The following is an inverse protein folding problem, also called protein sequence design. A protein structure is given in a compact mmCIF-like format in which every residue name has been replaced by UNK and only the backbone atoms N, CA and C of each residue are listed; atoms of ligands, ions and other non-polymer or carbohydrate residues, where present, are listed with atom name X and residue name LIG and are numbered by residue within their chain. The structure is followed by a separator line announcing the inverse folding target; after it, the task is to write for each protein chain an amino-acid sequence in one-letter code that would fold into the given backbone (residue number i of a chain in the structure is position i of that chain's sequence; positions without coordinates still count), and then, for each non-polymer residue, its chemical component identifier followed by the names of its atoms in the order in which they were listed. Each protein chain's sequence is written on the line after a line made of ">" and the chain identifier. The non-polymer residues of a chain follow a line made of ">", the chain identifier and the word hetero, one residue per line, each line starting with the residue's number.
data_IF_279824824890
#
_entry.id   IF_279824824890
#
_cell.length_a   1.000
_cell.length_b   1.000
_cell.length_c   1.000
_cell.angle_alpha   90.00
_cell.angle_beta   90.00
_cell.angle_gamma   90.00
#
_symmetry.space_group_name_H-M   'P 1'
#
loop_
_entity.id
_entity.type
_entity.pdbx_description
1 polymer ?
#
# COMPACT_ATOMS: atom_id res chain seq x y z
N UNK A 1 45.19 -3.26 -7.54
CA UNK A 1 44.63 -1.58 -6.50
C UNK A 1 43.20 -2.40 -6.60
N UNK A 2 42.89 -2.22 -4.70
CA UNK A 2 42.10 -2.25 -4.49
C UNK A 2 41.03 -1.13 -4.60
N UNK A 3 39.71 -1.63 -5.22
CA UNK A 3 38.50 -0.65 -5.80
C UNK A 3 38.43 0.11 -4.18
N UNK A 4 38.48 1.22 -4.47
CA UNK A 4 38.07 2.32 -3.14
C UNK A 4 36.93 2.09 -2.74
N UNK A 5 36.63 1.83 -1.72
CA UNK A 5 35.32 1.53 -0.61
C UNK A 5 34.59 3.12 -0.80
N UNK A 6 33.18 3.24 -1.53
CA UNK A 6 32.43 4.71 -1.64
C UNK A 6 32.20 4.91 -0.07
N UNK A 7 31.74 6.34 0.15
CA UNK A 7 31.11 6.09 1.53
C UNK A 7 29.54 5.74 1.32
N UNK A 8 29.40 5.40 2.99
CA UNK A 8 27.89 5.19 3.16
C UNK A 8 26.79 6.45 3.51
N UNK A 9 25.59 6.61 3.66
CA UNK A 9 25.35 7.53 3.27
C UNK A 9 23.99 7.59 3.81
N UNK A 10 23.43 8.00 5.26
CA UNK A 10 22.37 7.47 5.39
C UNK A 10 21.56 9.17 5.28
N UNK A 11 19.98 8.64 4.23
CA UNK A 11 19.26 10.13 4.42
C UNK A 11 17.53 9.86 5.20
N UNK A 12 17.82 11.00 6.02
CA UNK A 12 16.29 11.08 6.35
C UNK A 12 15.74 12.34 5.58
N UNK A 13 14.90 11.81 4.94
CA UNK A 13 13.95 13.09 3.25
C UNK A 13 12.99 14.15 4.63
N UNK A 14 12.95 15.06 3.98
CA UNK A 14 11.81 16.11 4.45
C UNK A 14 10.93 15.76 5.38
N UNK A 15 10.26 16.10 5.82
CA UNK A 15 8.47 15.40 6.35
C UNK A 15 7.79 16.69 5.82
N UNK A 16 7.08 16.26 5.47
CA UNK A 16 5.77 17.29 4.57
C UNK A 16 5.69 18.21 6.04
N UNK A 17 5.42 19.42 6.29
CA UNK A 17 4.81 20.62 6.88
C UNK A 17 4.28 19.90 8.40
N UNK A 18 4.64 20.22 9.67
CA UNK A 18 4.03 19.77 10.28
C UNK A 18 2.56 19.87 10.40
N UNK A 19 1.57 20.04 10.87
CA UNK A 19 0.21 20.92 11.21
C UNK A 19 0.81 21.74 11.91
N UNK A 20 1.21 21.49 13.24
CA UNK A 20 1.85 22.68 13.80
C UNK A 20 2.79 23.60 14.28
N UNK A 21 3.70 23.82 13.10
CA UNK A 21 4.78 24.57 13.07
C UNK A 21 4.87 25.08 11.17
N UNK A 22 4.12 24.45 10.46
CA UNK A 22 4.05 25.11 9.26
C UNK A 22 5.39 25.08 8.65
N UNK A 23 6.77 25.09 9.05
CA UNK A 23 8.21 25.16 8.94
C UNK A 23 8.28 23.35 8.22
N UNK A 24 9.21 23.30 6.87
CA UNK A 24 9.61 22.12 6.48
C UNK A 24 10.83 22.12 7.41
N UNK A 25 10.89 20.89 7.80
CA UNK A 25 11.99 20.56 8.33
C UNK A 25 12.89 19.92 7.35
N UNK A 26 14.14 20.08 7.25
CA UNK A 26 15.48 20.26 6.14
C UNK A 26 15.54 18.57 5.72
N UNK A 27 16.35 18.04 4.52
CA UNK A 27 16.48 16.60 4.67
C UNK A 27 17.80 16.91 5.47
N UNK A 28 18.29 15.66 6.12
CA UNK A 28 19.42 15.43 6.78
C UNK A 28 20.02 14.49 6.39
N UNK A 29 21.13 14.72 5.70
CA UNK A 29 21.89 13.64 5.48
C UNK A 29 23.03 13.26 6.19
N UNK A 30 23.49 11.75 6.58
CA UNK A 30 24.55 11.12 7.33
C UNK A 30 25.51 11.11 7.06
N UNK A 31 27.18 11.09 6.80
CA UNK A 31 27.77 10.48 5.80
C UNK A 31 29.29 9.77 6.98
N UNK A 32 29.05 8.40 6.94
CA UNK A 32 29.88 7.31 7.21
C UNK A 32 31.50 7.51 6.00
N UNK A 33 32.25 7.93 6.37
CA UNK A 33 33.60 7.50 5.89
C UNK A 33 35.16 7.99 6.62
N UNK A 34 35.55 6.90 6.57
CA UNK A 34 37.01 6.82 7.60
C UNK A 34 36.88 6.47 8.81
N UNK A 35 35.65 6.11 8.97
CA UNK A 35 35.42 5.50 10.84
C UNK A 35 34.21 6.76 10.98
N UNK A 36 34.33 7.86 10.52
CA UNK A 36 33.91 9.01 11.12
C UNK A 36 32.51 9.06 10.46
N UNK A 37 31.79 9.71 11.24
CA UNK A 37 29.77 10.13 10.80
C UNK A 37 29.84 11.53 11.01
N UNK A 38 29.56 12.21 9.50
CA UNK A 38 29.50 13.40 9.68
C UNK A 38 27.75 13.81 8.94
N UNK A 39 27.23 14.88 9.94
CA UNK A 39 26.00 15.14 9.62
C UNK A 39 25.74 16.91 8.79
N UNK A 40 24.99 16.66 8.07
CA UNK A 40 24.54 17.91 7.73
C UNK A 40 22.94 17.98 7.07
N UNK A 41 22.31 19.61 6.54
CA UNK A 41 21.11 19.53 6.64
C UNK A 41 21.04 20.50 4.90
N UNK A 42 20.19 19.38 4.43
CA UNK A 42 19.69 20.11 2.94
C UNK A 42 17.99 20.92 3.13
N UNK A 43 18.39 22.30 3.14
CA UNK A 43 17.66 23.58 3.78
C UNK A 43 16.25 23.11 2.77
N UNK A 44 16.27 22.77 1.39
CA UNK A 44 15.29 22.97 0.47
C UNK A 44 15.43 22.12 -0.96
N UNK A 45 14.51 22.42 -2.03
CA UNK A 45 14.36 21.43 -2.99
C UNK A 45 15.87 21.41 -3.81
N UNK A 46 16.29 22.74 -4.04
CA UNK A 46 17.64 23.21 -4.08
C UNK A 46 18.90 22.49 -4.14
N UNK A 47 18.82 22.83 -2.73
CA UNK A 47 20.20 22.03 -2.08
C UNK A 47 19.79 20.62 -2.26
N UNK A 48 18.76 19.54 -2.47
CA UNK A 48 19.02 18.20 -2.77
C UNK A 48 18.91 18.41 -3.92
N UNK A 49 19.13 18.91 -4.85
CA UNK A 49 19.19 18.51 -6.29
C UNK A 49 20.29 18.87 -6.25
N UNK A 50 20.97 20.09 -6.26
CA UNK A 50 22.64 20.29 -6.14
C UNK A 50 23.32 18.84 -5.55
N UNK A 51 23.12 18.00 -4.36
CA UNK A 51 23.58 17.13 -3.72
C UNK A 51 23.42 16.10 -4.60
N UNK A 52 22.01 16.00 -5.20
CA UNK A 52 22.21 14.57 -6.09
C UNK A 52 22.62 14.73 -7.54
N UNK A 53 22.65 16.17 -7.89
CA UNK A 53 24.23 16.58 -8.88
C UNK A 53 25.47 16.43 -8.98
N UNK A 54 26.11 16.42 -7.35
CA UNK A 54 26.98 16.70 -7.62
C UNK A 54 27.77 18.56 -8.11
N UNK A 55 27.03 19.26 -7.72
CA UNK A 55 27.13 20.71 -8.02
C UNK A 55 26.63 21.43 -7.46
N UNK A 56 26.97 23.22 -7.41
CA UNK A 56 26.56 24.05 -6.82
C UNK A 56 27.42 24.17 -5.29
N UNK A 57 27.21 24.56 -3.93
CA UNK A 57 28.07 24.64 -2.77
C UNK A 57 27.93 23.36 -2.30
N UNK A 58 27.35 22.15 -2.80
CA UNK A 58 27.39 21.47 -2.21
C UNK A 58 28.24 19.84 -3.05
N UNK A 59 28.78 20.68 -3.95
CA UNK A 59 29.92 19.85 -5.11
C UNK A 59 30.95 18.78 -4.17
N UNK A 60 31.53 19.62 -3.19
CA UNK A 60 31.70 18.21 -2.05
C UNK A 60 31.26 17.40 -1.54
N UNK A 61 30.34 17.34 -1.07
CA UNK A 61 29.55 17.10 -0.49
C UNK A 61 28.08 16.22 -0.85
N UNK A 62 28.19 16.53 -2.22
CA UNK A 62 27.24 15.69 -3.16
C UNK A 62 27.54 14.18 -3.60
N UNK A 63 26.76 13.63 -4.93
CA UNK A 63 26.85 11.81 -4.83
C UNK A 63 27.78 11.89 -5.69
N UNK A 64 28.94 11.07 -5.02
CA UNK A 64 30.25 10.54 -5.60
C UNK A 64 29.83 9.36 -6.38
N UNK A 65 31.14 8.64 -6.75
CA UNK A 65 31.40 7.00 -7.65
C UNK A 65 31.51 6.31 -7.05
N UNK A 66 30.49 5.06 -6.65
CA UNK A 66 30.70 4.21 -5.52
C UNK A 66 29.96 4.17 -4.45
N UNK A 67 29.38 5.45 -4.09
CA UNK A 67 28.34 5.41 -2.75
C UNK A 67 27.56 4.51 -2.54
N UNK A 68 27.03 4.28 -1.59
CA UNK A 68 26.03 3.65 -1.41
C UNK A 68 25.05 4.37 -0.06
N UNK A 69 23.79 4.70 -0.84
CA UNK A 69 22.86 5.62 0.03
C UNK A 69 21.53 5.26 0.40
N UNK A 70 21.32 4.81 1.68
CA UNK A 70 20.27 4.84 2.09
C UNK A 70 18.94 5.24 3.44
N UNK A 71 17.97 4.97 2.61
CA UNK A 71 16.68 5.46 2.91
C UNK A 71 15.62 4.55 3.19
N UNK A 72 14.33 5.19 3.62
CA UNK A 72 13.37 4.24 4.27
C UNK A 72 12.13 4.27 3.22
N UNK A 73 11.76 3.28 3.03
CA UNK A 73 10.43 2.33 2.10
C UNK A 73 9.22 4.09 2.51
N UNK A 74 8.92 4.51 1.24
CA UNK A 74 7.80 4.93 1.37
C UNK A 74 7.36 6.33 1.64
N UNK A 75 6.31 7.06 1.07
CA UNK A 75 6.20 8.85 1.64
C UNK A 75 7.02 9.31 0.51
N UNK A 76 7.32 11.06 0.92
CA UNK A 76 7.67 11.80 0.44
C UNK A 76 8.92 11.24 -0.17
N UNK A 77 9.57 10.30 0.31
CA UNK A 77 11.25 10.17 0.14
C UNK A 77 11.36 9.17 -0.99
N UNK A 78 9.77 8.80 -1.88
CA UNK A 78 10.00 8.02 -2.93
C UNK A 78 10.53 8.80 -4.06
N UNK A 79 10.29 10.28 -4.05
CA UNK A 79 10.45 11.15 -5.16
C UNK A 79 12.12 11.41 -5.08
N UNK A 80 12.72 11.00 -4.01
CA UNK A 80 14.14 11.71 -4.10
C UNK A 80 14.94 10.44 -3.96
N UNK A 81 14.32 9.38 -3.82
CA UNK A 81 14.92 8.03 -3.95
C UNK A 81 14.87 7.70 -6.01
N UNK A 82 13.90 7.72 -6.35
CA UNK A 82 13.42 7.46 -7.79
C UNK A 82 14.77 8.80 -8.61
N UNK A 83 14.73 10.01 -8.03
CA UNK A 83 16.08 11.08 -8.65
C UNK A 83 17.76 10.19 -7.91
N UNK A 84 18.00 9.83 -7.34
CA UNK A 84 18.85 9.55 -6.61
C UNK A 84 19.55 8.63 -7.74
N UNK A 85 18.04 7.17 -7.70
CA UNK A 85 18.53 6.11 -8.26
C UNK A 85 19.12 6.38 -10.13
N UNK A 86 18.35 7.00 -10.43
CA UNK A 86 19.33 7.59 -11.54
C UNK A 86 20.04 8.35 -11.94
N UNK A 87 20.38 9.00 -10.90
CA UNK A 87 21.59 9.19 -10.54
C UNK A 87 22.90 8.87 -10.84
N UNK A 88 22.98 7.61 -9.87
CA UNK A 88 23.17 6.44 -9.06
C UNK A 88 23.91 5.82 -10.41
N UNK A 89 23.07 5.32 -11.23
CA UNK A 89 23.35 4.56 -11.98
C UNK A 89 24.70 5.80 -13.32
N UNK A 90 24.53 6.35 -13.15
CA UNK A 90 25.15 7.41 -13.94
C UNK A 90 26.86 7.53 -13.23
N UNK A 91 26.70 7.27 -11.76
CA UNK A 91 28.03 7.54 -10.85
C UNK A 91 28.41 6.26 -10.49
N UNK A 92 27.56 5.41 -10.75
CA UNK A 92 27.70 3.66 -10.55
C UNK A 92 27.37 3.57 -8.70
N UNK A 93 26.74 4.59 -8.23
CA UNK A 93 26.52 4.98 -6.75
C UNK A 93 25.14 3.50 -6.65
N UNK A 94 24.94 2.79 -5.08
CA UNK A 94 24.26 1.80 -5.09
C UNK A 94 22.98 2.52 -3.95
N UNK A 95 21.61 2.77 -4.79
CA UNK A 95 20.78 3.19 -3.41
C UNK A 95 19.92 1.98 -3.16
N UNK A 96 19.99 1.90 -2.06
CA UNK A 96 19.08 1.18 -0.93
C UNK A 96 17.82 1.70 -0.13
N UNK A 97 16.98 0.78 0.21
CA UNK A 97 15.98 1.03 1.16
C UNK A 97 15.53 -0.39 1.93
N UNK A 98 15.47 0.36 3.21
CA UNK A 98 14.60 -0.49 4.58
C UNK A 98 13.10 -0.16 4.71
N UNK A 99 12.39 -1.48 5.00
CA UNK A 99 11.33 -1.20 4.96
C UNK A 99 10.53 -0.42 6.85
N UNK A 100 9.85 0.43 6.62
CA UNK A 100 10.03 1.25 8.14
C UNK A 100 9.37 0.75 9.38
N UNK A 101 9.15 -1.23 9.54
CA UNK A 101 9.25 -1.48 10.83
C UNK A 101 10.63 -1.88 11.15
N UNK A 102 11.46 -2.75 10.30
CA UNK A 102 12.85 -2.81 10.29
C UNK A 102 13.58 -1.57 10.81
N UNK A 103 13.52 -0.34 10.40
CA UNK A 103 13.88 0.74 11.38
C UNK A 103 13.50 0.94 12.33
N UNK A 104 12.42 1.22 12.43
CA UNK A 104 11.60 0.99 13.92
C UNK A 104 12.00 0.19 14.87
N UNK A 105 12.04 -1.09 14.56
CA UNK A 105 12.53 -2.05 15.71
C UNK A 105 13.86 -1.99 15.53
N UNK A 106 14.93 -1.42 14.89
CA UNK A 106 16.26 -1.11 15.20
C UNK A 106 16.54 0.12 16.39
N UNK A 107 15.67 1.26 16.05
CA UNK A 107 15.20 2.16 16.92
C UNK A 107 14.78 2.13 18.12
N UNK A 108 14.48 1.40 18.15
CA UNK A 108 13.96 1.31 19.23
C UNK A 108 12.94 2.17 19.90
N UNK A 109 13.52 2.86 21.01
CA UNK A 109 12.69 4.44 21.46
C UNK A 109 13.11 5.74 21.22
N UNK A 110 14.36 5.88 20.09
CA UNK A 110 15.31 7.08 20.53
C UNK A 110 14.18 7.69 18.98
N UNK A 111 14.70 8.91 19.08
CA UNK A 111 14.09 10.24 18.40
C UNK A 111 13.93 9.55 16.98
N UNK A 112 13.76 10.55 16.07
CA UNK A 112 13.23 10.05 14.75
C UNK A 112 14.53 10.85 13.96
N UNK A 113 14.86 11.57 15.05
CA UNK A 113 15.66 12.87 14.04
C UNK A 113 16.68 12.71 14.01
N UNK A 114 17.55 11.07 14.45
CA UNK A 114 18.65 10.45 13.98
C UNK A 114 18.71 9.34 13.00
N UNK A 115 17.81 9.17 12.37
CA UNK A 115 16.93 8.63 11.60
C UNK A 115 18.49 8.28 10.75
N UNK A 116 18.60 9.42 10.12
CA UNK A 116 19.79 9.02 9.21
C UNK A 116 21.07 8.56 9.58
N UNK A 117 21.54 9.23 10.56
CA UNK A 117 22.67 8.24 11.57
C UNK A 117 22.08 6.48 11.51
N UNK A 118 20.83 6.31 12.21
CA UNK A 118 20.04 4.96 12.17
C UNK A 118 20.20 4.43 11.32
N UNK A 119 19.77 4.79 10.10
CA UNK A 119 20.08 4.28 8.80
C UNK A 119 22.00 3.61 8.32
N UNK A 120 22.88 4.05 9.11
CA UNK A 120 23.92 4.01 8.73
C UNK A 120 24.49 2.66 9.57
N UNK A 121 24.23 2.73 10.99
CA UNK A 121 24.10 1.78 11.82
C UNK A 121 23.51 0.38 11.49
N UNK A 122 22.18 0.62 11.21
CA UNK A 122 21.51 -0.98 10.86
C UNK A 122 21.97 -1.18 9.78
N UNK A 123 22.42 -0.83 8.64
CA UNK A 123 23.02 -1.03 7.19
C UNK A 123 24.83 -1.51 7.92
N UNK A 124 25.33 -1.47 8.54
CA UNK A 124 26.24 -1.76 8.66
C UNK A 124 26.44 -3.49 9.90
N UNK A 125 25.55 -3.53 10.48
CA UNK A 125 24.59 -4.27 11.47
C UNK A 125 24.54 -5.35 10.75
N UNK A 126 23.12 -5.01 9.27
CA UNK A 126 22.61 -5.86 8.69
C UNK A 126 21.97 -5.87 7.35
N UNK A 127 22.98 -5.58 6.55
CA UNK A 127 23.12 -4.85 4.91
C UNK A 127 21.78 -5.74 4.12
N UNK A 128 21.54 -7.46 5.19
CA UNK A 128 20.51 -7.76 4.09
C UNK A 128 18.46 -7.25 4.27
N UNK A 129 19.04 -6.35 4.95
CA UNK A 129 17.60 -5.75 5.22
C UNK A 129 17.46 -4.64 3.97
N UNK A 130 18.16 -4.15 3.58
CA UNK A 130 18.34 -3.27 2.61
C UNK A 130 18.11 -3.76 1.16
N UNK A 131 17.36 -2.84 0.33
CA UNK A 131 17.08 -3.14 -1.18
C UNK A 131 17.36 -1.92 -2.13
N UNK A 132 18.03 -2.58 -3.21
CA UNK A 132 18.38 -1.69 -4.24
C UNK A 132 16.93 -0.87 -4.71
N UNK A 133 16.78 0.16 -4.92
CA UNK A 133 16.26 1.11 -5.75
C UNK A 133 16.63 0.73 -7.31
N UNK A 134 16.15 -0.14 -7.90
CA UNK A 134 16.44 -0.27 -9.30
C UNK A 134 15.15 -0.21 -10.44
N UNK A 135 15.01 -0.30 -11.48
CA UNK A 135 14.11 0.34 -12.80
C UNK A 135 12.87 -0.45 -11.79
N UNK A 136 12.36 -1.81 -11.15
CA UNK A 136 11.17 -1.97 -10.99
C UNK A 136 10.94 -1.57 -9.58
N UNK A 137 11.41 -0.54 -8.69
CA UNK A 137 11.01 -0.37 -7.90
C UNK A 137 10.80 1.35 -8.31
N UNK A 138 11.65 2.15 -8.92
CA UNK A 138 11.16 3.29 -9.80
C UNK A 138 9.66 2.72 -10.64
N UNK A 139 9.47 1.96 -11.54
CA UNK A 139 8.38 1.55 -11.63
C UNK A 139 7.09 1.77 -10.71
N UNK A 140 7.16 0.96 -9.79
CA UNK A 140 6.20 0.90 -8.17
C UNK A 140 5.86 2.51 -8.03
N UNK A 141 7.32 3.26 -7.83
CA UNK A 141 7.17 4.62 -7.39
C UNK A 141 6.22 5.56 -8.62
N UNK A 142 7.05 5.41 -9.88
CA UNK A 142 5.90 6.23 -11.52
C UNK A 142 4.62 6.18 -10.83
N UNK A 143 4.17 4.35 -11.03
CA UNK A 143 3.00 4.07 -10.90
C UNK A 143 1.66 4.83 -9.68
N UNK A 144 2.58 5.00 -8.37
CA UNK A 144 1.89 5.65 -7.39
C UNK A 144 1.82 7.10 -7.44
N UNK A 145 2.93 7.63 -8.42
CA UNK A 145 2.52 9.19 -9.00
C UNK A 145 1.42 9.32 -9.66
N UNK A 146 1.13 8.34 -10.84
CA UNK A 146 0.09 8.74 -12.07
C UNK A 146 -0.83 7.91 -11.23
N UNK A 147 -1.55 7.24 -10.28
CA UNK A 147 -2.56 6.55 -9.56
C UNK A 147 -3.14 7.72 -8.70
N UNK A 148 -1.91 8.66 -8.16
CA UNK A 148 -2.47 9.93 -7.53
C UNK A 148 -2.98 10.77 -8.08
N UNK A 149 -2.38 11.35 -9.42
CA UNK A 149 -2.78 11.89 -9.91
C UNK A 149 -4.10 11.27 -10.93
N UNK A 150 -4.12 10.56 -10.79
CA UNK A 150 -6.11 9.36 -11.07
C UNK A 150 -6.66 9.69 -10.40
N UNK A 151 -6.24 10.15 -9.19
CA UNK A 151 -7.38 9.72 -7.96
C UNK A 151 -7.67 11.49 -7.98
N UNK A 152 -6.81 12.10 -8.10
CA UNK A 152 -7.12 13.99 -8.05
C UNK A 152 -7.93 14.02 -9.19
N UNK A 153 -8.04 14.36 -10.56
CA UNK A 153 -8.57 13.97 -11.78
C UNK A 153 -9.76 13.15 -11.17
N UNK A 154 -10.27 12.13 -11.01
CA UNK A 154 -11.52 11.54 -10.86
C UNK A 154 -12.46 12.56 -9.19
N UNK A 155 -11.66 13.02 -8.58
CA UNK A 155 -12.36 13.73 -7.02
C UNK A 155 -12.81 15.10 -8.23
N UNK A 156 -12.15 15.86 -8.71
CA UNK A 156 -12.24 16.98 -9.50
C UNK A 156 -13.41 16.92 -10.71
N UNK A 157 -13.65 15.44 -10.93
CA UNK A 157 -15.28 15.20 -12.05
C UNK A 157 -15.91 15.26 -10.90
N UNK A 158 -15.87 14.15 -10.21
CA UNK A 158 -16.95 14.00 -8.79
C UNK A 158 -17.65 15.20 -8.81
N UNK A 159 -17.04 16.42 -8.34
CA UNK A 159 -16.86 17.21 -7.43
C UNK A 159 -17.67 18.94 -8.63
N UNK A 160 -17.21 18.36 -9.71
CA UNK A 160 -18.27 19.25 -10.81
C UNK A 160 -19.56 18.41 -11.10
N UNK A 161 -19.34 17.19 -11.27
CA UNK A 161 -20.87 16.66 -11.26
C UNK A 161 -21.91 16.85 -10.18
N UNK A 162 -21.32 17.19 -9.35
CA UNK A 162 -21.82 17.44 -7.76
C UNK A 162 -22.58 18.40 -8.20
N UNK A 163 -21.93 19.43 -7.98
CA UNK A 163 -22.03 21.37 -8.70
C UNK A 163 -22.98 21.11 -9.70
N UNK A 164 -23.10 20.58 -10.96
CA UNK A 164 -23.97 20.49 -11.91
C UNK A 164 -25.25 20.31 -11.08
N UNK A 165 -25.11 19.13 -10.71
CA UNK A 165 -26.37 18.90 -9.83
C UNK A 165 -27.27 19.90 -8.88
N UNK A 166 -26.43 20.16 -8.13
CA UNK A 166 -26.78 21.14 -7.14
C UNK A 166 -27.63 22.55 -7.84
N UNK A 167 -26.66 22.96 -8.46
CA UNK A 167 -26.61 24.24 -9.59
C UNK A 167 -28.41 24.10 -10.65
N UNK A 168 -28.66 22.68 -10.90
CA UNK A 168 -29.95 22.24 -11.62
C UNK A 168 -30.95 22.42 -10.58
N UNK A 169 -30.79 21.69 -9.67
CA UNK A 169 -31.44 21.41 -8.41
C UNK A 169 -31.65 23.24 -8.00
N UNK A 170 -30.91 23.88 -7.93
CA UNK A 170 -31.15 25.15 -7.09
C UNK A 170 -32.08 26.04 -8.51
N UNK A 171 -31.92 26.39 -9.94
CA UNK A 171 -32.39 26.75 -10.77
C UNK A 171 -33.70 26.19 -10.77
N UNK A 172 -34.01 24.82 -10.66
CA UNK A 172 -35.82 24.27 -10.82
C UNK A 172 -36.56 25.15 -9.54
N UNK A 173 -35.91 24.94 -8.29
CA UNK A 173 -36.38 25.45 -7.16
C UNK A 173 -36.64 26.91 -7.01
N UNK A 174 -35.62 27.82 -7.69
CA UNK A 174 -36.09 29.37 -7.03
C UNK A 174 -36.23 29.73 -8.46
N UNK A 175 -37.22 29.22 -9.46
CA UNK A 175 -38.37 30.15 -10.33
C UNK A 175 -39.51 29.69 -9.84
N UNK A 176 -40.11 31.47 -10.37
CA UNK A 176 -41.48 31.78 -9.63
C UNK A 176 -42.41 30.36 -9.45
N UNK A 177 -42.41 29.48 -10.74
CA UNK A 177 -43.09 28.79 -11.43
C UNK A 177 -42.86 27.21 -11.10
N UNK A 178 -41.51 27.17 -10.28
CA UNK A 178 -40.96 26.05 -10.08
C UNK A 178 -41.95 25.35 -9.47
N UNK A 179 -42.50 24.10 -9.63
CA UNK A 179 -43.18 22.75 -9.00
C UNK A 179 -42.13 22.02 -9.36
N UNK A 180 -41.99 21.25 -8.44
CA UNK A 180 -41.39 19.76 -8.76
C UNK A 180 -41.42 18.93 -9.39
N UNK A 181 -40.58 18.53 -9.85
CA UNK A 181 -40.95 17.89 -11.66
C UNK A 181 -40.56 16.38 -11.12
N UNK A 182 -41.82 15.48 -10.78
CA UNK A 182 -42.11 14.37 -10.99
C UNK A 182 -41.07 13.67 -11.75
N UNK A 183 -39.93 12.99 -11.25
CA UNK A 183 -38.92 12.57 -12.55
C UNK A 183 -37.77 13.40 -13.42
N UNK A 184 -38.39 14.62 -13.37
CA UNK A 184 -37.93 15.63 -14.54
C UNK A 184 -36.24 15.52 -14.32
N UNK A 185 -35.78 15.75 -12.70
CA UNK A 185 -34.36 16.80 -12.65
C UNK A 185 -33.46 15.26 -12.98
N UNK A 186 -33.76 14.31 -12.84
CA UNK A 186 -32.54 13.09 -13.51
C UNK A 186 -32.62 13.47 -14.89
N UNK A 187 -33.70 13.82 -15.92
CA UNK A 187 -33.44 13.64 -17.11
C UNK A 187 -32.49 14.98 -17.39
N UNK A 188 -33.11 16.08 -16.97
CA UNK A 188 -32.63 17.56 -16.89
C UNK A 188 -31.26 17.31 -16.66
N UNK A 189 -30.88 16.85 -15.62
CA UNK A 189 -29.31 16.74 -14.85
C UNK A 189 -28.73 15.64 -15.81
N UNK A 190 -28.56 14.38 -16.73
CA UNK A 190 -28.50 13.67 -17.65
C UNK A 190 -27.71 14.47 -18.95
N UNK A 191 -29.02 15.46 -19.58
CA UNK A 191 -28.38 16.23 -20.23
C UNK A 191 -27.87 17.75 -20.09
N UNK A 192 -27.68 17.97 -19.10
CA UNK A 192 -27.23 19.50 -18.26
C UNK A 192 -25.47 19.03 -18.60
N UNK A 193 -25.31 17.38 -17.79
CA UNK A 193 -23.88 17.24 -17.74
C UNK A 193 -23.91 16.64 -18.52
N UNK A 194 -24.30 16.06 -19.95
CA UNK A 194 -24.02 15.81 -21.57
C UNK A 194 -23.23 16.83 -22.28
N UNK A 195 -23.75 18.03 -21.95
CA UNK A 195 -23.53 19.35 -22.30
C UNK A 195 -22.92 19.72 -21.77
N UNK A 196 -21.99 19.99 -20.39
CA UNK A 196 -21.44 20.35 -19.47
C UNK A 196 -19.51 20.35 -20.40
N UNK A 197 -19.36 21.37 -21.24
CA UNK A 197 -18.18 21.50 -21.73
C UNK A 197 -17.07 20.80 -20.65
N UNK A 198 -16.60 21.57 -19.60
CA UNK A 198 -15.80 21.46 -18.31
C UNK A 198 -15.80 19.99 -17.75
N UNK A 199 -17.08 19.08 -17.57
CA UNK A 199 -17.28 18.23 -17.02
C UNK A 199 -16.70 17.44 -18.21
N UNK A 200 -16.99 17.58 -19.58
CA UNK A 200 -16.47 16.64 -20.64
C UNK A 200 -14.53 16.52 -20.71
N UNK A 201 -14.25 17.68 -20.21
CA UNK A 201 -12.46 17.85 -20.18
C UNK A 201 -12.17 17.06 -19.27
N UNK A 202 -13.03 16.91 -17.54
CA UNK A 202 -12.80 16.78 -16.79
C UNK A 202 -12.61 14.87 -16.83
N UNK A 203 -13.68 14.37 -17.81
CA UNK A 203 -13.39 13.17 -18.13
C UNK A 203 -12.79 12.78 -18.83
N UNK A 204 -12.08 13.74 -19.70
CA UNK A 204 -11.22 13.49 -20.71
C UNK A 204 -9.94 13.00 -20.03
N UNK A 205 -9.73 14.24 -19.25
CA UNK A 205 -8.13 13.91 -18.34
C UNK A 205 -8.24 13.04 -17.73
N UNK A 206 -9.64 12.02 -17.18
CA UNK A 206 -9.40 11.44 -16.19
C UNK A 206 -9.11 9.80 -17.18
N UNK A 207 -9.46 9.83 -18.03
CA UNK A 207 -9.18 8.73 -18.97
C UNK A 207 -7.85 9.16 -19.72
N UNK A 208 -7.06 10.26 -19.72
CA UNK A 208 -5.66 10.07 -20.06
C UNK A 208 -4.80 9.43 -18.98
N UNK A 209 -5.41 10.47 -18.01
CA UNK A 209 -4.52 9.58 -16.31
C UNK A 209 -4.43 8.35 -16.36
N UNK A 210 -6.24 7.80 -16.61
CA UNK A 210 -5.56 6.17 -16.73
C UNK A 210 -5.07 5.89 -17.15
N UNK A 211 -4.62 5.58 -18.93
CA UNK A 211 -4.08 5.11 -19.79
C UNK A 211 -2.57 5.29 -19.41
N UNK A 212 -2.11 6.17 -18.67
CA UNK A 212 -0.84 7.06 -18.52
C UNK A 212 -0.69 5.57 -17.32
N UNK A 213 -1.68 5.80 -16.19
CA UNK A 213 -1.55 4.74 -15.05
C UNK A 213 -0.90 3.17 -15.74
N UNK A 214 -2.62 2.70 -16.43
CA UNK A 214 -2.32 1.18 -17.13
C UNK A 214 -1.28 1.09 -17.97
N UNK A 215 -0.52 1.82 -18.92
CA UNK A 215 1.19 2.08 -19.02
C UNK A 215 2.34 1.68 -17.96
N UNK A 216 2.28 2.37 -17.09
CA UNK A 216 3.05 2.66 -15.88
C UNK A 216 3.04 0.92 -15.33
N UNK A 217 1.68 0.38 -15.07
CA UNK A 217 1.40 -1.07 -14.22
C UNK A 217 1.69 -2.10 -15.01
N UNK A 218 1.56 -1.80 -16.55
CA UNK A 218 2.26 -2.68 -17.39
C UNK A 218 4.08 -3.08 -17.45
N UNK A 219 4.83 -2.08 -16.78
CA UNK A 219 6.03 -2.07 -16.52
C UNK A 219 6.45 -3.34 -15.01
N UNK A 220 5.15 -3.65 -14.37
CA UNK A 220 5.27 -3.98 -13.36
C UNK A 220 5.16 -5.63 -13.63
N UNK A 221 5.94 -6.53 -12.87
CA UNK A 221 6.16 -7.88 -14.10
C UNK A 221 4.55 -8.55 -12.84
N UNK A 222 3.91 -8.50 -11.94
CA UNK A 222 3.36 -8.37 -11.01
C UNK A 222 1.93 -8.22 -11.55
N UNK A 223 1.43 -7.33 -12.00
CA UNK A 223 0.25 -6.96 -13.22
C UNK A 223 0.01 -7.68 -14.37
N UNK A 224 1.08 -7.82 -15.19
CA UNK A 224 0.49 -8.62 -15.91
C UNK A 224 0.46 -10.43 -15.76
N UNK A 225 0.78 -10.68 -14.45
CA UNK A 225 0.26 -12.09 -14.20
C UNK A 225 -0.96 -11.78 -13.64
N UNK A 226 -1.51 -11.36 -13.09
CA UNK A 226 -2.67 -10.53 -12.28
C UNK A 226 -4.08 -10.69 -13.63
N UNK A 227 -3.50 -9.33 -15.05
CA UNK A 227 -4.38 -9.21 -15.62
C UNK A 227 -4.73 -10.59 -16.50
N UNK A 228 -3.40 -11.66 -17.07
CA UNK A 228 -3.43 -12.57 -17.36
C UNK A 228 -4.98 -13.46 -16.90
N UNK A 229 -4.99 -13.85 -15.37
CA UNK A 229 -5.60 -15.05 -14.59
C UNK A 229 -6.84 -14.24 -14.17
N UNK A 230 -6.77 -12.73 -13.72
CA UNK A 230 -7.58 -12.31 -13.21
C UNK A 230 -8.65 -11.16 -13.70
N UNK A 231 -10.14 -11.54 -14.56
CA UNK A 231 -10.85 -11.13 -15.27
C UNK A 231 -11.44 -9.64 -13.99
N UNK A 232 -12.00 -8.41 -14.84
CA UNK A 232 -12.09 -7.39 -14.07
C UNK A 232 -11.00 -7.18 -13.46
N UNK A 233 -9.95 -7.12 -13.11
CA UNK A 233 -8.86 -6.52 -12.50
C UNK A 233 -8.21 -5.04 -13.12
N UNK A 234 -8.84 -4.31 -13.81
CA UNK A 234 -8.31 -3.05 -14.20
C UNK A 234 -7.90 -2.46 -13.86
N UNK A 235 -6.83 -1.33 -14.42
CA UNK A 235 -5.88 -0.17 -14.00
C UNK A 235 -6.40 0.61 -12.57
N UNK A 236 -7.39 0.80 -12.49
CA UNK A 236 -8.00 1.54 -11.29
C UNK A 236 -8.13 0.57 -10.40
N UNK A 237 -8.37 -0.73 -10.11
CA UNK A 237 -8.23 -1.47 -9.36
C UNK A 237 -6.52 -2.09 -8.76
N UNK A 238 -6.29 -1.79 -9.59
CA UNK A 238 -4.64 -2.39 -9.82
C UNK A 238 -3.50 -1.45 -8.95
N UNK A 239 -3.68 -0.03 -9.62
CA UNK A 239 -2.86 1.07 -9.04
C UNK A 239 -3.47 1.18 -7.29
N UNK A 240 -4.74 1.37 -7.49
CA UNK A 240 -5.23 1.39 -5.79
C UNK A 240 -4.58 0.06 -4.96
N UNK A 241 -4.78 -0.99 -5.46
CA UNK A 241 -4.21 -2.28 -4.61
C UNK A 241 -2.61 -2.35 -4.73
N UNK A 242 -2.25 -2.29 -5.70
CA UNK A 242 -0.58 -2.77 -5.77
C UNK A 242 0.16 -0.96 -5.10
N UNK A 243 -0.16 -0.35 -5.59
CA UNK A 243 0.37 0.96 -5.02
C UNK A 243 0.60 0.87 -3.54
N UNK A 244 -0.58 0.94 -2.93
CA UNK A 244 -0.45 0.87 -1.68
C UNK A 244 -0.47 -0.10 -1.02
N UNK A 245 0.17 -1.32 -1.49
CA UNK A 245 0.95 -2.64 -0.81
C UNK A 245 2.34 -2.13 -1.11
N UNK A 246 3.50 -1.82 -2.28
CA UNK A 246 4.39 -0.84 -2.84
C UNK A 246 5.44 -2.74 -3.05
N UNK A 247 5.96 -2.66 -2.03
CA UNK A 247 7.07 -3.74 -2.13
C UNK A 247 6.28 -5.51 -0.93
N UNK A 248 5.56 -6.32 -1.80
CA UNK A 248 5.19 -7.55 -0.92
C UNK A 248 6.51 -8.21 -0.05
N UNK A 249 7.48 -7.77 0.50
CA UNK A 249 8.31 -8.29 0.97
C UNK A 249 8.99 -7.30 2.26
N UNK A 250 7.85 -6.24 2.27
CA UNK A 250 6.89 -5.43 4.03
C UNK A 250 6.46 -6.71 4.17
N UNK A 251 6.19 -7.95 3.83
CA UNK A 251 4.92 -8.55 4.76
C UNK A 251 5.94 -10.10 4.29
N UNK A 252 7.39 -9.89 5.29
CA UNK A 252 7.88 -11.34 5.52
C UNK A 252 7.30 -12.28 6.25
N UNK A 253 7.38 -13.78 6.26
CA UNK A 253 7.21 -14.92 7.14
C UNK A 253 8.09 -14.59 8.29
N UNK A 254 7.96 -14.68 9.26
CA UNK A 254 8.79 -14.46 10.43
C UNK A 254 8.28 -15.71 11.58
N UNK A 255 9.46 -16.00 11.73
CA UNK A 255 9.24 -16.58 12.97
C UNK A 255 9.48 -15.96 14.21
N UNK A 256 8.78 -16.14 15.17
CA UNK A 256 8.47 -15.48 16.86
C UNK A 256 9.73 -16.00 17.71
N UNK A 257 10.06 -15.58 18.79
CA UNK A 257 10.80 -15.76 19.95
C UNK A 257 10.05 -17.17 20.82
N UNK A 258 8.42 -16.85 20.41
CA UNK A 258 8.24 -18.47 20.88
C UNK A 258 8.23 -19.73 20.20
N UNK A 259 8.47 -19.72 19.13
CA UNK A 259 8.82 -20.92 17.70
C UNK A 259 8.26 -20.69 16.92
N UNK A 260 6.91 -19.47 17.78
CA UNK A 260 5.31 -19.41 16.21
C UNK A 260 5.92 -19.16 14.94
N UNK A 261 5.29 -19.32 14.02
CA UNK A 261 5.31 -19.20 12.42
C UNK A 261 4.34 -18.07 12.30
N UNK A 262 4.64 -16.69 11.90
CA UNK A 262 3.75 -15.67 11.64
C UNK A 262 4.14 -15.67 10.06
N UNK A 263 3.02 -16.36 8.92
CA UNK A 263 3.26 -16.38 7.59
C UNK A 263 3.02 -14.98 7.29
N UNK A 264 3.49 -14.46 5.98
CA UNK A 264 3.54 -13.13 5.13
C UNK A 264 2.46 -13.15 5.47
N UNK A 265 1.75 -13.93 4.13
CA UNK A 265 0.20 -13.72 3.65
C UNK A 265 -0.69 -13.41 5.09
N UNK A 266 -0.71 -13.53 6.23
CA UNK A 266 -1.45 -13.29 7.21
C UNK A 266 -1.30 -11.64 7.66
N UNK A 267 0.02 -11.18 7.41
CA UNK A 267 0.63 -9.97 7.50
C UNK A 267 -0.21 -9.15 6.83
N UNK A 268 0.08 -9.36 5.15
CA UNK A 268 -0.59 -9.12 4.23
C UNK A 268 -2.14 -8.72 4.20
N UNK A 269 -2.50 -9.45 4.53
CA UNK A 269 -4.46 -9.94 4.46
C UNK A 269 -4.76 -9.08 6.21
N UNK A 270 -3.97 -8.95 7.04
CA UNK A 270 -3.60 -7.44 7.74
C UNK A 270 -4.23 -6.13 7.68
N UNK A 271 -2.50 -6.52 6.83
CA UNK A 271 -2.57 -4.78 6.19
C UNK A 271 -3.64 -3.99 5.24
N UNK A 272 -4.34 -5.17 4.58
CA UNK A 272 -5.56 -4.84 3.23
C UNK A 272 -6.60 -4.84 3.80
N UNK A 273 -7.11 -5.24 5.11
CA UNK A 273 -8.00 -5.16 5.81
C UNK A 273 -9.51 -6.37 5.42
N UNK A 274 -9.07 -7.48 5.15
CA UNK A 274 -8.99 -8.62 4.95
C UNK A 274 -9.04 -10.09 6.00
N UNK A 275 -7.94 -9.84 6.91
CA UNK A 275 -7.61 -10.40 7.73
C UNK A 275 -8.62 -10.76 8.46
N UNK A 276 -8.88 -11.77 9.31
CA UNK A 276 -10.08 -12.63 10.47
C UNK A 276 -9.17 -12.06 11.66
N UNK A 277 -9.99 -11.62 12.89
CA UNK A 277 -9.76 -11.71 14.35
C UNK A 277 -9.73 -13.16 14.83
N UNK A 278 -9.33 -13.09 15.74
CA UNK A 278 -9.61 -15.09 16.49
C UNK A 278 -10.97 -15.45 15.85
N UNK A 279 -12.01 -14.73 16.60
CA UNK A 279 -13.23 -15.32 16.55
C UNK A 279 -13.53 -15.34 15.00
N UNK A 280 -12.67 -15.57 13.93
CA UNK A 280 -12.68 -15.58 12.95
C UNK A 280 -13.83 -14.55 11.94
N UNK A 281 -13.73 -13.29 12.73
CA UNK A 281 -14.83 -12.16 11.93
C UNK A 281 -13.73 -11.07 11.10
N UNK A 282 -14.34 -10.57 10.05
CA UNK A 282 -13.48 -9.50 9.75
C UNK A 282 -13.69 -8.18 10.28
N UNK A 283 -12.09 -7.73 10.62
CA UNK A 283 -11.55 -6.49 10.97
C UNK A 283 -12.83 -5.49 10.72
N UNK A 284 -13.81 -4.72 11.61
CA UNK A 284 -14.64 -3.18 11.09
C UNK A 284 -13.83 -1.96 11.85
N UNK A 285 -13.61 -0.92 11.14
CA UNK A 285 -13.94 0.24 11.62
C UNK A 285 -14.22 0.92 12.94
N UNK A 286 -13.83 0.96 14.07
CA UNK A 286 -14.50 1.43 15.68
C UNK A 286 -14.01 3.19 15.51
N UNK A 287 -15.27 3.92 15.89
CA UNK A 287 -14.33 5.10 16.19
C UNK A 287 -13.73 5.20 16.96
N UNK A 288 -12.69 6.48 17.11
CA UNK A 288 -11.61 6.19 17.93
C UNK A 288 -10.39 5.62 17.98
N UNK A 289 -10.88 4.30 17.07
CA UNK A 289 -9.41 3.81 16.98
C UNK A 289 -8.60 3.78 15.66
N UNK A 290 -7.71 4.00 15.44
CA UNK A 290 -6.36 3.65 14.47
C UNK A 290 -6.62 2.19 13.52
N UNK A 291 -7.12 2.19 12.81
CA UNK A 291 -7.43 0.92 11.88
C UNK A 291 -5.76 0.96 11.37
N UNK A 292 -5.35 -0.63 12.16
CA UNK A 292 -4.41 -1.38 11.12
C UNK A 292 -4.42 -1.62 9.85
N UNK A 293 -4.89 -0.90 9.00
CA UNK A 293 -4.55 -1.35 7.47
C UNK A 293 -5.33 -0.39 6.48
N UNK A 294 -5.11 -0.43 5.05
CA UNK A 294 -4.93 0.32 4.11
C UNK A 294 -6.22 0.59 3.74
N UNK A 295 -7.05 2.02 4.09
CA UNK A 295 -8.19 2.27 3.46
C UNK A 295 -8.28 1.85 1.96
N UNK A 296 -6.83 2.43 1.18
CA UNK A 296 -6.93 2.00 -0.44
C UNK A 296 -7.09 0.88 -0.81
N UNK A 297 -6.31 -0.05 0.17
CA UNK A 297 -6.41 -1.48 -0.42
C UNK A 297 -7.69 -1.76 0.03
N UNK A 298 -8.30 -2.15 0.97
CA UNK A 298 -9.73 -2.49 1.51
C UNK A 298 -10.73 -1.96 0.32
N UNK A 299 -10.26 -0.63 0.12
CA UNK A 299 -11.36 -0.15 -1.40
C UNK A 299 -11.26 -0.73 -2.81
N UNK A 300 -10.12 -0.88 -2.87
CA UNK A 300 -9.91 -1.79 -4.45
C UNK A 300 -10.60 -3.49 -3.89
N UNK A 301 -10.13 -3.74 -3.15
CA UNK A 301 -10.57 -5.15 -2.77
C UNK A 301 -12.72 -5.49 -2.74
N UNK A 302 -12.75 -4.16 -2.05
CA UNK A 302 -14.37 -4.17 -2.28
C UNK A 302 -14.74 -3.55 -4.01
N UNK A 303 -14.15 -3.29 -4.11
CA UNK A 303 -14.76 -2.98 -5.89
C UNK A 303 -14.09 -4.40 -6.81
N UNK A 304 -13.60 -5.27 -6.60
CA UNK A 304 -12.65 -6.10 -6.76
C UNK A 304 -13.90 -7.27 -6.90
N UNK A 305 -14.45 -7.36 -5.63
CA UNK A 305 -15.19 -8.86 -5.08
C UNK A 305 -16.68 -8.34 -5.72
N UNK A 306 -17.40 -7.02 -6.53
CA UNK A 306 -18.23 -6.84 -7.10
C UNK A 306 -17.66 -7.19 -8.60
N UNK A 307 -16.69 -7.10 -9.00
CA UNK A 307 -16.70 -7.91 -10.09
C UNK A 307 -16.22 -9.20 -10.73
N UNK A 308 -15.71 -9.99 -9.57
CA UNK A 308 -16.19 -11.15 -9.09
C UNK A 308 -17.86 -11.86 -9.58
N UNK A 309 -18.47 -10.90 -8.85
CA UNK A 309 -19.97 -11.02 -8.90
C UNK A 309 -20.91 -10.72 -9.80
N UNK A 310 -20.22 -9.64 -10.50
CA UNK A 310 -20.31 -9.67 -12.43
C UNK A 310 -20.03 -10.15 -13.20
N UNK A 311 -18.94 -11.24 -12.99
CA UNK A 311 -18.49 -12.28 -14.00
C UNK A 311 -18.36 -13.77 -13.61
N UNK A 312 -19.66 -14.59 -13.06
CA UNK A 312 -20.01 -15.67 -11.99
C UNK A 312 -19.01 -16.59 -13.03
N UNK A 313 -18.74 -16.67 -14.48
CA UNK A 313 -18.30 -18.05 -14.97
C UNK A 313 -16.67 -17.86 -15.46
N UNK A 314 -15.70 -16.94 -14.29
CA UNK A 314 -14.35 -16.51 -14.31
C UNK A 314 -14.02 -17.38 -12.45
N UNK A 315 -12.27 -17.51 -13.24
CA UNK A 315 -12.15 -18.85 -11.90
C UNK A 315 -12.62 -17.97 -10.27
N UNK A 316 -12.69 -17.08 -10.24
CA UNK A 316 -13.02 -15.73 -8.89
C UNK A 316 -14.15 -15.68 -8.99
N UNK A 317 -14.86 -15.69 -9.97
CA UNK A 317 -16.58 -15.71 -10.47
C UNK A 317 -17.46 -17.21 -9.50
N UNK A 318 -16.55 -18.16 -10.26
CA UNK A 318 -16.96 -19.42 -9.35
C UNK A 318 -16.71 -19.76 -8.04
N UNK A 319 -15.48 -19.19 -7.37
CA UNK A 319 -15.04 -19.41 -6.39
C UNK A 319 -15.79 -18.52 -5.31
N UNK A 320 -16.25 -17.42 -5.94
CA UNK A 320 -17.49 -16.60 -4.92
C UNK A 320 -18.76 -17.45 -5.15
N UNK A 321 -19.24 -17.93 -6.06
CA UNK A 321 -20.33 -18.80 -6.27
C UNK A 321 -19.76 -20.02 -5.25
N UNK A 322 -19.05 -20.96 -5.21
CA UNK A 322 -18.57 -21.96 -4.00
C UNK A 322 -19.06 -21.17 -2.60
N UNK A 323 -18.13 -20.17 -2.15
CA UNK A 323 -18.36 -19.54 -1.25
C UNK A 323 -20.17 -19.16 -0.64
N UNK A 324 -20.33 -18.59 -1.83
CA UNK A 324 -22.08 -18.71 -1.41
C UNK A 324 -22.50 -19.84 -0.91
N UNK A 325 -22.75 -20.75 -1.64
CA UNK A 325 -23.34 -22.18 -1.50
C UNK A 325 -23.10 -22.76 -0.45
N UNK A 326 -21.46 -22.61 -0.01
CA UNK A 326 -21.03 -23.43 1.38
C UNK A 326 -22.06 -22.34 2.13
N UNK A 327 -22.13 -20.89 2.14
CA UNK A 327 -22.45 -19.98 3.56
C UNK A 327 -24.62 -20.70 3.24
N UNK A 328 -24.90 -20.88 2.45
CA UNK A 328 -26.43 -21.13 2.06
C UNK A 328 -26.32 -22.80 2.84
N UNK A 329 -25.96 -23.52 2.59
CA UNK A 329 -25.93 -24.72 3.23
C UNK A 329 -25.68 -24.60 4.50
N UNK A 330 -24.87 -24.12 5.44
CA UNK A 330 -24.75 -24.06 6.33
C UNK A 330 -25.73 -22.65 6.96
N UNK A 331 -26.07 -22.16 6.68
CA UNK A 331 -27.42 -21.11 7.39
C UNK A 331 -28.16 -21.38 6.06
N UNK A 332 -29.06 -22.21 5.93
CA UNK A 332 -30.22 -22.32 4.96
C UNK A 332 -31.39 -21.09 5.52
N UNK A 333 -31.38 -21.06 6.72
CA UNK A 333 -32.83 -19.49 6.63
C UNK A 333 -32.10 -18.46 7.63
N UNK A 334 -32.34 -17.29 7.39
CA UNK A 334 -31.96 -16.40 7.88
C UNK A 334 -32.19 -16.24 9.61
N UNK A 335 -31.44 -15.86 10.51
CA UNK A 335 -31.20 -15.73 11.96
C UNK A 335 -31.36 -14.46 12.35
N UNK A 336 -32.13 -14.38 13.51
CA UNK A 336 -32.49 -13.47 14.63
C UNK A 336 -31.26 -12.48 15.29
N UNK A 337 -30.30 -11.90 15.14
CA UNK A 337 -28.97 -11.56 16.28
C UNK A 337 -29.73 -10.84 17.02
N UNK A 338 -30.78 -10.10 17.90
CA UNK A 338 -31.00 -10.06 18.82
C UNK A 338 -31.90 -11.06 19.52
N UNK A 339 -32.52 -11.98 18.91
CA UNK A 339 -33.10 -13.29 19.61
C UNK A 339 -32.03 -14.29 20.11
N UNK A 340 -30.94 -14.65 19.06
CA UNK A 340 -29.96 -15.29 18.91
C UNK A 340 -29.28 -15.43 20.14
N UNK A 341 -28.90 -16.06 20.82
CA UNK A 341 -27.91 -16.38 22.22
C UNK A 341 -26.67 -17.20 21.35
N UNK A 342 -25.60 -17.18 22.54
CA UNK A 342 -24.19 -17.22 22.75
C UNK A 342 -23.93 -18.82 22.09
N UNK A 343 -24.75 -19.88 22.60
CA UNK A 343 -25.04 -21.19 21.67
C UNK A 343 -26.40 -21.59 20.69
N UNK A 344 -27.20 -20.72 20.41
CA UNK A 344 -28.67 -21.10 20.27
C UNK A 344 -28.89 -20.20 18.99
N UNK A 345 -28.86 -20.47 18.00
CA UNK A 345 -29.21 -19.76 16.47
C UNK A 345 -31.07 -19.42 16.21
N UNK A 346 -31.55 -18.42 16.64
CA UNK A 346 -33.35 -18.42 16.34
C UNK A 346 -33.64 -17.99 15.08
N UNK A 347 -34.20 -18.90 14.14
CA UNK A 347 -34.78 -18.26 12.71
C UNK A 347 -35.25 -17.14 12.84
N UNK A 348 -35.02 -16.38 11.87
CA UNK A 348 -35.76 -14.55 11.60
C UNK A 348 -37.28 -15.16 12.03
N UNK A 349 -38.35 -14.68 12.39
CA UNK A 349 -39.45 -14.27 12.58
C UNK A 349 -40.31 -13.51 12.53
N UNK A 350 -41.66 -13.53 11.83
CA UNK A 350 -42.41 -12.57 11.88
C UNK A 350 -42.67 -11.49 12.61
N UNK A 351 -42.58 -11.97 13.65
CA UNK A 351 -42.34 -11.66 15.24
C UNK A 351 -41.16 -10.74 15.14
N UNK A 352 -39.87 -10.59 15.30
CA UNK A 352 -38.38 -10.12 14.97
C UNK A 352 -38.48 -9.36 13.75
N UNK A 353 -39.49 -9.34 12.77
CA UNK A 353 -39.91 -8.03 11.38
C UNK A 353 -40.26 -7.10 12.88
N UNK A 354 -41.58 -7.30 13.36
CA UNK A 354 -42.38 -6.14 14.03
C UNK A 354 -41.78 -5.85 15.25
N UNK A 355 -40.80 -6.31 15.64
CA UNK A 355 -39.47 -6.31 16.61
C UNK A 355 -38.55 -5.20 16.27
N UNK A 356 -38.22 -4.92 14.64
CA UNK A 356 -37.37 -4.17 13.98
C UNK A 356 -35.77 -4.99 14.40
N UNK A 357 -35.68 -6.31 14.57
CA UNK A 357 -34.57 -7.05 14.65
C UNK A 357 -33.76 -6.75 13.66
N UNK A 358 -32.45 -6.99 13.94
CA UNK A 358 -31.19 -6.85 12.66
C UNK A 358 -31.32 -8.85 12.38
N UNK A 359 -31.73 -8.88 10.64
CA UNK A 359 -31.39 -10.09 10.32
C UNK A 359 -30.01 -11.00 10.03
N UNK A 360 -29.60 -11.56 10.25
CA UNK A 360 -28.50 -12.46 9.69
C UNK A 360 -28.46 -13.23 8.95
N UNK A 361 -27.55 -13.81 8.13
CA UNK A 361 -27.41 -14.60 6.78
C UNK A 361 -28.15 -14.60 5.83
N UNK A 362 -28.88 -13.38 5.72
CA UNK A 362 -30.04 -13.21 4.22
C UNK A 362 -29.14 -13.53 3.08
N UNK A 363 -29.95 -13.49 2.04
CA UNK A 363 -28.98 -13.29 0.51
C UNK A 363 -27.89 -12.55 0.47
N UNK A 364 -28.01 -10.91 0.63
CA UNK A 364 -27.18 -9.87 0.87
C UNK A 364 -26.14 -10.29 1.73
N UNK A 365 -26.31 -10.49 2.96
CA UNK A 365 -25.17 -10.53 4.51
C UNK A 365 -24.23 -12.39 3.18
N UNK A 366 -25.03 -13.41 2.98
CA UNK A 366 -24.30 -14.08 2.34
C UNK A 366 -23.41 -13.64 1.15
N UNK A 367 -24.01 -13.17 0.48
CA UNK A 367 -22.89 -12.33 -0.84
C UNK A 367 -21.92 -11.99 -0.59
N UNK A 368 -22.10 -10.76 0.72
CA UNK A 368 -21.11 -9.72 1.43
C UNK A 368 -20.32 -10.62 1.78
N UNK A 369 -20.46 -12.06 2.58
CA UNK A 369 -19.64 -12.72 3.30
C UNK A 369 -18.83 -13.41 2.30
N UNK A 370 -19.54 -14.10 1.44
CA UNK A 370 -18.77 -14.82 0.44
C UNK A 370 -17.79 -13.52 -0.63
N UNK A 371 -18.34 -12.65 -0.87
CA UNK A 371 -16.90 -11.17 -1.69
C UNK A 371 -15.81 -11.33 -0.73
N UNK A 372 -16.24 -11.18 0.80
CA UNK A 372 -14.85 -11.27 1.46
C UNK A 372 -14.11 -12.43 1.72
N UNK A 373 -14.51 -13.47 1.70
CA UNK A 373 -13.77 -14.61 1.76
C UNK A 373 -12.88 -14.91 0.41
N UNK A 374 -14.24 -14.58 -0.61
CA UNK A 374 -13.43 -14.49 -2.40
C UNK A 374 -12.20 -13.95 -2.02
N UNK A 375 -11.85 -12.54 -1.34
CA UNK A 375 -10.93 -11.60 -2.09
C UNK A 375 -9.95 -11.91 -0.68
N UNK A 376 -10.09 -12.15 0.28
CA UNK A 376 -9.06 -13.02 1.46
C UNK A 376 -8.48 -13.74 0.82
N UNK A 377 -9.02 -14.96 -0.51
CA UNK A 377 -8.22 -15.93 -0.87
C UNK A 377 -7.12 -15.30 -2.15
N UNK A 378 -8.12 -14.48 -2.90
CA UNK A 378 -7.21 -13.29 -4.11
C UNK A 378 -6.24 -13.00 -3.31
N UNK A 379 -5.60 -12.06 -2.33
CA UNK A 379 -4.85 -11.71 -1.26
C UNK A 379 -3.53 -12.92 -0.87
N UNK A 380 -4.34 -14.14 -0.47
CA UNK A 380 -3.11 -15.13 -0.30
C UNK A 380 -2.85 -16.16 -1.98
N UNK A 381 -3.42 -15.91 -2.59
CA UNK A 381 -2.68 -16.41 -4.12
C UNK A 381 -1.91 -15.14 -4.52
N UNK A 382 -2.08 -13.71 -4.86
CA UNK A 382 -1.38 -12.59 -4.82
C UNK A 382 -0.11 -12.59 -4.00
N UNK A 383 -0.20 -12.74 -2.79
CA UNK A 383 1.10 -13.10 -2.02
C UNK A 383 1.50 -14.11 -2.64
N UNK A 384 1.30 -15.13 -2.79
CA UNK A 384 2.13 -16.07 -3.11
C UNK A 384 2.95 -16.18 -4.83
N UNK A 385 1.87 -15.43 -5.74
CA UNK A 385 2.71 -15.28 -6.94
C UNK A 385 3.79 -14.09 -7.14
N UNK A 386 3.18 -12.94 -6.22
CA UNK A 386 4.38 -11.73 -5.81
C UNK A 386 5.47 -12.35 -5.09
N UNK A 387 5.60 -13.00 -4.34
CA UNK A 387 6.97 -13.39 -3.60
C UNK A 387 7.28 -14.37 -4.53
N UNK A 388 6.80 -15.01 -5.33
CA UNK A 388 7.14 -16.03 -6.17
C UNK A 388 8.04 -15.34 -7.20
N UNK A 389 7.48 -14.60 -7.74
CA UNK A 389 8.38 -13.47 -8.77
C UNK A 389 9.57 -13.08 -7.90
N UNK A 390 9.68 -12.19 -7.02
CA UNK A 390 10.49 -12.05 -6.18
C UNK A 390 11.25 -12.32 -5.75
N UNK A 391 11.45 -13.95 -5.44
CA UNK A 391 12.50 -15.12 -5.42
C UNK A 391 12.72 -15.22 -6.98
N UNK A 392 11.98 -15.46 -7.78
CA UNK A 392 12.76 -15.72 -8.82
C UNK A 392 14.13 -14.53 -9.47
N UNK A 393 13.60 -13.52 -9.16
CA UNK A 393 14.27 -12.76 -9.94
C UNK A 393 15.35 -12.19 -9.27
N UNK A 394 15.72 -12.49 -7.70
CA UNK A 394 16.89 -11.96 -6.73
C UNK A 394 18.18 -12.80 -7.68
N UNK A 395 19.51 -12.35 -7.50
CA UNK A 395 20.45 -13.13 -7.95
C UNK A 395 20.76 -13.88 -6.70
N UNK A 396 20.96 -15.38 -7.44
CA UNK A 396 21.62 -16.54 -6.20
C UNK A 396 22.55 -15.34 -4.93
N UNK A 397 22.31 -15.25 -3.68
CA UNK A 397 23.32 -14.47 -3.18
C UNK A 397 24.02 -15.41 -2.63
N UNK A 398 25.58 -15.07 -3.02
CA UNK A 398 27.07 -15.75 -2.76
C UNK A 398 26.27 -16.61 -1.21
N UNK A 399 25.98 -17.82 -1.31
CA UNK A 399 25.45 -18.73 -0.32
C UNK A 399 26.48 -18.31 1.22
N UNK A 400 26.22 -17.91 2.00
CA UNK A 400 26.85 -17.80 3.65
C UNK A 400 27.78 -18.83 3.46
N UNK A 401 28.58 -18.77 3.18
CA UNK A 401 30.09 -20.37 3.52
C UNK A 401 29.33 -20.54 5.00
N UNK A 402 28.97 -21.44 5.28
CA UNK A 402 29.09 -21.89 6.58
C UNK A 402 29.62 -21.82 6.95
N UNK A 403 30.64 -20.87 7.89
CA UNK A 403 31.69 -20.79 8.34
C UNK A 403 31.35 -22.31 9.42
N UNK A 404 32.24 -23.05 9.50
CA UNK A 404 32.02 -24.07 10.34
C UNK A 404 32.14 -23.68 11.40
N UNK A 405 31.48 -23.72 12.56
CA UNK A 405 31.87 -22.89 13.58
C UNK A 405 33.04 -23.54 14.17
N UNK A 406 34.12 -22.67 14.42
CA UNK A 406 35.99 -23.42 15.54
C UNK A 406 34.62 -22.89 16.83
N UNK A 407 34.61 -24.28 17.33
CA UNK A 407 34.82 -24.78 18.70
C UNK A 407 34.97 -23.71 19.32
N UNK A 408 33.96 -22.84 20.19
CA UNK A 408 34.15 -21.77 20.89
C UNK A 408 34.75 -22.99 22.52
N UNK A 409 36.20 -23.32 22.59
CA UNK A 409 36.55 -24.30 23.81
C UNK A 409 36.61 -23.00 24.65
N UNK A 410 35.22 -22.48 25.23
CA UNK A 410 34.95 -21.59 26.54
C UNK A 410 34.86 -23.14 27.94
N UNK A 411 36.12 -22.75 28.50
CA UNK A 411 35.75 -24.23 29.74
C UNK A 411 34.80 -24.01 30.61
N UNK A 412 34.19 -24.61 30.62
CA UNK A 412 33.23 -25.26 31.75
C UNK A 412 34.20 -24.15 33.15
N UNK A 413 33.79 -23.61 33.64
CA UNK A 413 33.64 -23.31 34.98
C UNK A 413 32.63 -24.45 35.84
N UNK A 414 33.31 -25.55 36.66
CA UNK A 414 32.63 -26.34 37.49
C UNK A 414 32.77 -25.08 38.55
N UNK A 415 31.77 -24.49 38.71
CA UNK A 415 31.37 -24.85 40.23
C UNK A 415 31.01 -25.74 41.61
N UNK A 416 32.08 -25.78 42.60
CA UNK A 416 31.94 -26.71 43.31
C UNK A 416 31.01 -26.10 44.44
N UNK A 417 30.02 -26.93 44.53
CA UNK A 417 29.31 -26.86 46.11
C UNK A 417 28.77 -28.66 46.11
#
# INVERSE_FOLDING_TARGET
>A
MSEKQGRIIGIRHRIKRTKKEGVARPTQIAVWEAGEITTFKLEDETAELEWVKGTGQNKSEGLRPNDTVLMVLGGSGDYLAFAISRQGEKTKARILRVAPPNLKEFRGHDDKEDDAQVLINLYQQDPTLFRPVGHKERDFIRAAVLYRSLSDAMKARIACEQRIFQQLVGEIFCQENGLFPEGGIERAFKETKANDQIFQNLVTEEKRREKALEKALGNIPIYDKIREQVDGFGPRIAGRLLVAIGDINRFPTTTRRDGGITHGKAKLKAYTGVGLTKDGKFRRRRGGEVANWSNECRQALFLLADQFNRRPDTEWGKKLLEFKSKLKEKHPVPICKNCSHDDQEVPFSKECKKAKHKMSWNDGHILTTAKWKTVTKFIEWLWREWTRLENSEQPALPKRSRVRGEKDDTPELRESI
#
